data_IF_943771719152
#
_entry.id   IF_943771719152
#
_cell.length_a   1.000
_cell.length_b   1.000
_cell.length_c   1.000
_cell.angle_alpha   90.00
_cell.angle_beta   90.00
_cell.angle_gamma   90.00
#
_symmetry.space_group_name_H-M   'P 1'
#
loop_
_entity.id
_entity.type
_entity.pdbx_description
1 polymer ?
#
# COMPACT_ATOMS: atom_id res chain seq x y z
N UNK A 1 70.13 6.71 3.68
CA UNK A 1 69.58 5.25 3.74
C UNK A 1 68.47 5.56 3.29
N UNK A 2 67.81 4.97 2.14
CA UNK A 2 65.84 4.84 1.23
C UNK A 2 66.32 3.66 2.02
N UNK A 3 65.24 3.37 2.79
CA UNK A 3 64.59 1.75 3.12
C UNK A 3 63.16 1.91 2.49
N UNK A 4 63.16 0.90 1.03
CA UNK A 4 62.03 0.75 0.06
C UNK A 4 60.81 -0.19 0.76
N UNK A 5 60.10 -0.17 1.29
CA UNK A 5 58.99 -1.25 1.30
C UNK A 5 58.31 -2.01 0.63
N UNK A 6 58.97 -3.00 0.21
CA UNK A 6 58.19 -4.06 -0.99
C UNK A 6 56.91 -4.16 -0.64
N UNK A 7 55.95 -4.15 -0.92
CA UNK A 7 54.98 -4.79 -0.68
C UNK A 7 54.49 -6.13 -1.23
N UNK A 8 54.31 -7.26 -0.56
CA UNK A 8 54.54 -9.05 -1.16
C UNK A 8 52.93 -8.81 -1.71
N UNK A 9 52.70 -8.83 -2.97
CA UNK A 9 51.90 -9.26 -3.64
C UNK A 9 51.64 -10.83 -3.26
N UNK A 10 50.67 -11.14 -2.57
CA UNK A 10 49.87 -13.07 -2.44
C UNK A 10 49.40 -13.11 -3.70
N UNK A 11 50.06 -13.98 -4.52
CA UNK A 11 49.35 -14.67 -5.94
C UNK A 11 49.03 -16.22 -5.18
N UNK A 12 47.76 -16.27 -5.03
CA UNK A 12 47.00 -17.79 -4.92
C UNK A 12 46.88 -18.31 -5.67
N UNK A 13 46.88 -19.73 -5.70
CA UNK A 13 47.07 -20.82 -6.65
C UNK A 13 45.59 -20.92 -7.54
N UNK A 14 45.64 -20.95 -8.34
CA UNK A 14 44.20 -21.37 -9.06
C UNK A 14 42.90 -22.17 -8.41
N UNK A 15 43.33 -23.16 -7.98
CA UNK A 15 42.76 -24.05 -7.79
C UNK A 15 41.87 -23.68 -5.90
N UNK A 16 42.18 -22.31 -5.31
CA UNK A 16 41.53 -21.56 -4.27
C UNK A 16 40.90 -20.59 -4.77
N UNK A 17 41.44 -20.52 -5.99
CA UNK A 17 40.09 -19.03 -6.16
C UNK A 17 38.37 -20.11 -6.50
N UNK A 18 38.28 -21.12 -7.16
CA UNK A 18 37.08 -21.85 -7.76
C UNK A 18 36.02 -21.83 -6.42
N UNK A 19 36.98 -22.55 -5.42
CA UNK A 19 35.99 -22.64 -3.90
C UNK A 19 35.86 -21.95 -3.49
N UNK A 20 36.73 -20.50 -3.48
CA UNK A 20 35.90 -19.13 -2.80
C UNK A 20 34.74 -19.10 -3.74
N UNK A 21 34.49 -18.43 -4.76
CA UNK A 21 33.69 -18.36 -5.69
C UNK A 21 32.48 -19.25 -5.64
N UNK A 22 32.52 -19.80 -5.47
CA UNK A 22 31.46 -21.16 -5.11
C UNK A 22 31.18 -20.88 -3.65
N UNK A 23 31.40 -20.52 -2.63
CA UNK A 23 31.51 -20.38 -1.25
C UNK A 23 30.56 -18.70 -1.51
N UNK A 24 31.04 -17.87 -2.24
CA UNK A 24 30.41 -16.69 -2.04
C UNK A 24 28.99 -16.61 -2.90
N UNK A 25 29.18 -17.34 -4.14
CA UNK A 25 28.00 -17.48 -5.11
C UNK A 25 26.63 -18.27 -4.16
N UNK A 26 27.34 -19.61 -2.95
CA UNK A 26 26.40 -20.56 -2.13
C UNK A 26 25.52 -19.40 -1.29
N UNK A 27 26.76 -18.41 -0.61
CA UNK A 27 26.09 -17.86 0.30
C UNK A 27 25.03 -16.48 -0.05
N UNK A 28 25.07 -15.99 -1.49
CA UNK A 28 24.80 -15.05 -1.97
C UNK A 28 23.00 -15.74 -2.16
N UNK A 29 23.20 -17.03 -2.97
CA UNK A 29 22.27 -17.74 -2.69
C UNK A 29 20.97 -18.40 -1.60
N UNK A 30 22.00 -18.11 -0.91
CA UNK A 30 21.25 -18.34 0.65
C UNK A 30 20.83 -17.39 1.14
N UNK A 31 21.27 -15.96 1.22
CA UNK A 31 20.65 -15.11 1.44
C UNK A 31 19.57 -14.22 0.55
N UNK A 32 20.04 -14.48 -0.54
CA UNK A 32 18.53 -14.54 -1.92
C UNK A 32 17.42 -15.11 -1.23
N UNK A 33 17.75 -16.42 -0.62
CA UNK A 33 16.35 -17.58 -0.20
C UNK A 33 15.45 -17.06 1.14
N UNK A 34 16.52 -16.48 1.11
CA UNK A 34 16.35 -15.93 3.06
C UNK A 34 15.60 -14.61 2.87
N UNK A 35 15.50 -14.11 2.29
CA UNK A 35 15.16 -12.29 1.68
C UNK A 35 13.71 -12.54 1.47
N UNK A 36 13.53 -13.75 0.88
CA UNK A 36 12.33 -13.99 -0.39
C UNK A 36 10.82 -14.45 0.46
N UNK A 37 11.74 -15.11 1.43
CA UNK A 37 10.79 -16.13 2.26
C UNK A 37 10.58 -15.23 3.07
N UNK A 38 11.33 -14.12 3.98
CA UNK A 38 10.98 -13.23 4.81
C UNK A 38 10.06 -12.39 4.68
N UNK A 39 10.21 -11.82 2.73
CA UNK A 39 9.03 -10.66 2.40
C UNK A 39 7.79 -11.65 2.05
N UNK A 40 7.70 -12.84 1.54
CA UNK A 40 6.74 -13.43 1.55
C UNK A 40 5.15 -13.74 2.85
N UNK A 41 5.77 -13.52 3.80
CA UNK A 41 5.83 -14.21 5.21
C UNK A 41 5.19 -12.72 5.45
N UNK A 42 6.04 -12.07 5.53
CA UNK A 42 5.35 -10.43 5.99
C UNK A 42 4.33 -10.10 4.92
N UNK A 43 4.44 -10.10 4.22
CA UNK A 43 3.37 -10.04 2.95
C UNK A 43 1.82 -10.79 3.35
N UNK A 44 2.21 -12.17 3.48
CA UNK A 44 1.44 -12.77 4.06
C UNK A 44 0.29 -12.40 5.51
N UNK A 45 0.98 -12.33 6.34
CA UNK A 45 0.78 -11.24 7.60
C UNK A 45 0.04 -10.58 7.97
N UNK A 46 0.44 -9.08 6.57
CA UNK A 46 -0.39 -7.64 6.41
C UNK A 46 -1.14 -8.29 5.97
N UNK A 47 -1.42 -8.72 5.22
CA UNK A 47 -2.66 -8.70 4.14
C UNK A 47 -3.65 -9.16 5.17
N UNK A 48 -3.32 -10.49 5.90
CA UNK A 48 -4.42 -11.19 6.89
C UNK A 48 -5.22 -10.40 7.56
N UNK A 49 -4.32 -9.68 8.68
CA UNK A 49 -4.43 -8.68 9.48
C UNK A 49 -5.47 -7.18 8.91
N UNK A 50 -5.19 -6.50 7.93
CA UNK A 50 -5.91 -5.82 7.08
C UNK A 50 -7.15 -6.71 6.41
N UNK A 51 -6.86 -7.74 6.32
CA UNK A 51 -8.39 -8.13 5.55
C UNK A 51 -9.31 -8.49 6.74
N UNK A 52 -8.57 -8.59 7.66
CA UNK A 52 -9.54 -8.88 9.00
C UNK A 52 -10.34 -7.35 9.42
N UNK A 53 -9.60 -6.72 9.63
CA UNK A 53 -9.54 -5.34 10.25
C UNK A 53 -10.44 -4.57 9.15
N UNK A 54 -10.52 -4.69 7.62
CA UNK A 54 -11.12 -4.10 6.54
C UNK A 54 -12.92 -4.71 6.68
N UNK A 55 -12.57 -6.24 7.05
CA UNK A 55 -14.09 -7.22 7.10
C UNK A 55 -14.86 -6.68 8.51
N UNK A 56 -14.33 -6.14 9.22
CA UNK A 56 -14.85 -6.07 10.51
C UNK A 56 -15.28 -4.39 10.84
N UNK A 57 -14.17 -3.62 10.08
CA UNK A 57 -15.08 -2.13 9.93
C UNK A 57 -16.11 -2.21 8.60
N UNK A 58 -15.70 -3.01 7.92
CA UNK A 58 -17.11 -3.03 6.56
C UNK A 58 -18.27 -3.90 7.37
N UNK A 59 -18.03 -4.44 7.83
CA UNK A 59 -19.33 -5.18 8.70
C UNK A 59 -19.98 -4.41 9.86
N UNK A 60 -19.18 -3.37 10.47
CA UNK A 60 -20.21 -1.89 10.87
C UNK A 60 -20.53 -1.21 10.58
N UNK A 61 -19.99 -0.75 9.17
CA UNK A 61 -20.75 0.56 8.53
C UNK A 61 -21.92 0.06 7.58
N UNK A 62 -21.44 -1.11 7.61
CA UNK A 62 -22.62 -1.89 6.55
C UNK A 62 -24.27 -1.69 7.48
N UNK A 63 -23.73 -2.49 9.02
CA UNK A 63 -24.74 -2.33 9.85
C UNK A 63 -25.55 -1.27 10.17
N UNK A 64 -24.60 -0.18 10.39
CA UNK A 64 -24.92 1.37 10.60
C UNK A 64 -25.63 2.15 9.60
N UNK A 65 -25.37 2.04 8.19
CA UNK A 65 -26.17 2.61 6.90
C UNK A 65 -27.05 1.77 6.37
N UNK A 66 -27.26 0.00 6.73
CA UNK A 66 -28.01 -0.50 6.06
C UNK A 66 -28.05 -0.81 4.51
N UNK A 67 -26.48 -1.40 5.06
CA UNK A 67 -26.01 -1.22 3.19
C UNK A 67 -25.82 -2.44 2.75
N UNK A 68 -26.07 -3.29 1.74
CA UNK A 68 -25.43 -4.60 1.53
C UNK A 68 -24.10 -4.39 -0.03
N UNK A 69 -23.92 -5.44 0.00
CA UNK A 69 -23.05 -5.22 -1.30
C UNK A 69 -23.00 -4.64 -2.71
N UNK A 70 -24.74 -4.52 -2.70
CA UNK A 70 -25.19 -4.80 -4.31
C UNK A 70 -24.89 -3.22 -4.47
N UNK A 71 -25.61 -2.11 -2.93
CA UNK A 71 -25.07 -0.44 -2.84
C UNK A 71 -24.28 -0.05 -2.79
N UNK A 72 -22.91 -0.81 -2.45
CA UNK A 72 -21.81 -0.40 -2.88
C UNK A 72 -20.94 -0.47 -3.70
N UNK A 73 -21.18 -1.71 -4.31
CA UNK A 73 -20.41 -1.93 -5.80
C UNK A 73 -20.14 -0.96 -6.78
N UNK A 74 -21.41 -0.40 -6.82
CA UNK A 74 -21.81 0.98 -7.90
C UNK A 74 -20.59 1.96 -7.51
N UNK A 75 -20.54 2.59 -6.26
CA UNK A 75 -19.30 3.48 -5.96
C UNK A 75 -17.85 3.66 -6.95
N UNK A 76 -17.87 1.84 -6.95
CA UNK A 76 -16.38 1.79 -7.15
C UNK A 76 -16.20 1.56 -9.23
N UNK A 77 -17.93 1.36 -9.51
CA UNK A 77 -18.04 1.24 -10.73
C UNK A 77 -17.76 2.69 -11.43
N UNK A 78 -17.38 3.54 -11.36
CA UNK A 78 -17.28 5.11 -11.40
C UNK A 78 -18.67 5.38 -12.00
N UNK A 79 -19.48 5.19 -11.56
CA UNK A 79 -21.08 5.59 -11.83
C UNK A 79 -21.60 6.16 -10.64
N UNK A 80 -22.09 7.67 -10.25
CA UNK A 80 -21.69 8.71 -9.29
C UNK A 80 -23.96 8.55 -9.32
N UNK A 81 -23.79 7.05 -9.14
CA UNK A 81 -25.60 6.40 -8.63
C UNK A 81 -25.77 5.69 -7.40
N UNK A 82 -24.68 5.86 -6.91
CA UNK A 82 -24.64 5.39 -5.81
C UNK A 82 -25.32 6.13 -4.46
N UNK A 83 -26.04 5.25 -3.34
CA UNK A 83 -27.57 5.88 -2.97
C UNK A 83 -26.69 6.88 -1.51
N UNK A 84 -27.13 7.55 -1.22
CA UNK A 84 -26.10 8.43 0.15
C UNK A 84 -25.40 7.09 1.43
N UNK A 85 -26.90 6.27 1.56
CA UNK A 85 -26.43 5.50 2.46
C UNK A 85 -25.11 5.10 2.09
N UNK A 86 -24.94 4.36 1.11
CA UNK A 86 -23.38 4.00 0.08
C UNK A 86 -22.41 4.94 0.35
N UNK A 87 -22.71 6.16 0.36
CA UNK A 87 -21.51 7.06 0.45
C UNK A 87 -21.51 7.68 1.94
N UNK A 88 -21.98 7.17 2.60
CA UNK A 88 -21.88 7.20 4.19
C UNK A 88 -21.55 5.98 4.58
N UNK A 89 -21.66 5.08 4.02
CA UNK A 89 -20.77 3.92 4.22
C UNK A 89 -19.29 4.07 4.14
N UNK A 90 -19.14 4.91 3.14
CA UNK A 90 -17.48 5.34 2.96
C UNK A 90 -16.99 6.25 4.05
N UNK A 91 -17.54 7.47 4.22
CA UNK A 91 -17.38 8.04 5.67
C UNK A 91 -17.12 7.38 6.38
N UNK A 92 -18.07 6.62 7.24
CA UNK A 92 -17.77 5.63 8.32
C UNK A 92 -16.63 4.71 7.97
N UNK A 93 -15.92 4.16 7.07
CA UNK A 93 -15.12 3.46 6.72
C UNK A 93 -13.53 4.33 7.06
N UNK A 94 -13.76 5.56 6.76
CA UNK A 94 -12.40 6.31 6.59
C UNK A 94 -12.60 7.10 7.96
N UNK A 95 -13.61 7.34 8.73
CA UNK A 95 -13.47 7.44 10.29
C UNK A 95 -13.47 6.94 11.11
N UNK A 96 -13.65 5.07 10.95
CA UNK A 96 -12.80 4.42 11.73
C UNK A 96 -11.27 3.94 11.32
N UNK A 97 -10.39 4.54 10.36
CA UNK A 97 -9.34 4.33 10.08
C UNK A 97 -9.05 5.70 10.47
N UNK A 98 -9.58 6.66 11.24
CA UNK A 98 -9.07 8.30 11.63
C UNK A 98 -8.68 8.72 10.40
N UNK A 99 -8.75 9.03 9.05
CA UNK A 99 -8.41 9.54 8.00
C UNK A 99 -9.33 10.82 7.95
N UNK A 100 -10.83 10.98 8.36
CA UNK A 100 -11.64 12.10 8.34
C UNK A 100 -12.12 12.19 9.52
N UNK A 101 -12.07 13.66 10.32
CA UNK A 101 -12.53 13.99 11.86
C UNK A 101 -14.30 13.72 11.08
N UNK A 102 -15.23 14.04 12.15
CA UNK A 102 -16.60 14.26 12.29
C UNK A 102 -16.74 15.99 11.84
N UNK A 103 -15.86 16.73 11.34
CA UNK A 103 -16.02 17.77 11.10
C UNK A 103 -15.85 17.76 9.28
N UNK A 104 -15.32 16.55 8.97
CA UNK A 104 -14.88 17.03 7.44
C UNK A 104 -13.30 16.84 7.01
N UNK A 105 -12.54 17.28 7.93
CA UNK A 105 -11.15 17.39 8.03
C UNK A 105 -10.06 16.02 7.42
N UNK A 106 -9.71 15.53 6.48
CA UNK A 106 -8.85 14.86 6.46
C UNK A 106 -7.30 14.82 6.90
N UNK A 107 -6.89 13.98 7.80
CA UNK A 107 -5.93 14.11 8.28
C UNK A 107 -4.38 13.01 7.22
N UNK A 108 -3.89 13.85 6.84
CA UNK A 108 -3.10 13.64 6.06
C UNK A 108 -1.84 12.35 6.34
N UNK A 109 -1.76 12.28 7.53
CA UNK A 109 -0.65 11.27 8.91
C UNK A 109 -1.74 10.55 9.06
N UNK A 110 -3.05 10.13 9.18
CA UNK A 110 -3.60 8.76 9.64
C UNK A 110 -4.13 8.31 8.10
N UNK A 111 -4.01 8.91 7.14
CA UNK A 111 -3.68 7.98 5.53
C UNK A 111 -2.60 7.69 5.39
N UNK A 112 -1.19 8.30 5.32
CA UNK A 112 -0.36 7.83 5.31
C UNK A 112 -0.40 6.61 5.95
N UNK A 113 -0.31 6.49 7.03
CA UNK A 113 -0.40 5.23 7.91
C UNK A 113 -1.04 3.97 7.59
N UNK A 114 -2.40 4.00 7.39
CA UNK A 114 -3.06 3.32 6.56
C UNK A 114 -2.98 2.59 5.39
N UNK A 115 -2.69 3.54 4.06
CA UNK A 115 -1.20 2.89 3.13
C UNK A 115 0.02 2.20 3.48
N UNK A 116 0.50 2.37 4.61
CA UNK A 116 1.46 1.29 4.92
C UNK A 116 0.90 0.22 5.85
N UNK A 117 -0.18 0.19 6.47
CA UNK A 117 -0.60 -0.96 7.02
C UNK A 117 -1.01 -1.69 5.33
N UNK A 118 -1.29 -1.82 4.17
CA UNK A 118 -1.56 -1.95 3.47
C UNK A 118 -0.30 -3.32 2.92
N UNK A 119 -0.93 -4.62 2.51
CA UNK A 119 0.03 -5.18 1.68
C UNK A 119 0.78 -4.47 0.65
N UNK A 120 2.26 -4.72 0.26
CA UNK A 120 2.49 -3.98 -1.05
C UNK A 120 2.13 -4.69 -2.10
N UNK A 121 1.46 -3.64 -3.40
CA UNK A 121 1.01 -3.92 -4.46
C UNK A 121 1.05 -2.73 -5.55
N UNK A 122 0.57 -2.92 -6.79
CA UNK A 122 0.60 -1.95 -7.43
C UNK A 122 -0.66 -1.08 -7.07
N UNK A 123 -1.61 -1.32 -6.23
CA UNK A 123 -2.72 -0.76 -6.10
C UNK A 123 -2.61 0.41 -5.16
N UNK A 124 -1.95 0.01 -3.81
CA UNK A 124 -1.15 0.62 -2.90
C UNK A 124 0.01 1.76 -3.32
N UNK A 125 0.75 1.97 -4.52
CA UNK A 125 1.90 2.42 -4.70
C UNK A 125 0.76 3.87 -5.71
N UNK A 126 0.02 3.18 -6.80
CA UNK A 126 -1.24 4.35 -6.87
C UNK A 126 -1.65 4.81 -5.96
N UNK A 127 -2.12 4.08 -4.75
CA UNK A 127 -2.95 5.30 -3.91
C UNK A 127 -2.42 6.19 -3.16
N UNK A 128 -0.77 5.39 -3.18
CA UNK A 128 0.21 7.18 -2.57
C UNK A 128 0.18 7.87 -3.38
N UNK A 129 0.30 7.92 -4.65
CA UNK A 129 1.03 8.81 -5.82
C UNK A 129 -0.47 9.67 -6.00
N UNK A 130 -1.21 9.34 -5.69
CA UNK A 130 -2.35 9.91 -5.82
C UNK A 130 -3.28 10.52 -4.86
N UNK A 131 -2.76 10.39 -3.60
CA UNK A 131 -3.06 10.89 -1.97
C UNK A 131 -3.25 12.35 -2.29
N UNK A 132 -2.24 13.03 -2.55
CA UNK A 132 -2.43 14.33 -1.94
C UNK A 132 -2.90 15.25 -3.14
N UNK A 133 -3.54 14.73 -4.56
CA UNK A 133 -4.80 15.03 -5.38
C UNK A 133 -5.78 14.93 -4.42
N UNK A 134 -6.51 13.41 -4.10
CA UNK A 134 -7.38 12.78 -3.60
C UNK A 134 -7.94 13.83 -2.19
N UNK A 135 -6.93 14.41 -1.31
CA UNK A 135 -7.17 15.06 -0.53
C UNK A 135 -8.20 16.20 -0.34
N UNK A 136 -7.96 16.67 -1.67
CA UNK A 136 -8.29 17.98 -1.35
C UNK A 136 -9.44 18.39 -2.33
N UNK A 137 -10.46 17.44 -2.66
CA UNK A 137 -11.93 16.66 -2.59
C UNK A 137 -12.99 17.17 -1.50
N UNK A 138 -13.37 18.04 -2.27
CA UNK A 138 -14.26 18.82 -1.21
C UNK A 138 -15.73 18.76 -1.11
N UNK A 139 -16.97 18.95 -0.55
CA UNK A 139 -18.02 18.84 -0.42
C UNK A 139 -18.70 19.27 0.98
N UNK A 140 -19.98 20.29 0.70
CA UNK A 140 -20.89 20.50 1.50
C UNK A 140 -21.10 19.29 2.48
N UNK A 141 -21.75 18.07 1.91
CA UNK A 141 -22.38 17.25 2.45
C UNK A 141 -20.61 15.96 2.66
N UNK A 142 -20.49 15.73 3.85
CA UNK A 142 -19.82 14.67 4.45
C UNK A 142 -19.75 13.45 3.93
N UNK A 143 -20.98 12.63 3.44
CA UNK A 143 -20.57 11.67 2.67
C UNK A 143 -20.32 11.49 1.47
N UNK A 144 -20.71 12.63 1.02
CA UNK A 144 -20.39 12.62 -1.05
C UNK A 144 -19.12 13.57 -0.85
N UNK A 145 -18.00 13.94 0.11
CA UNK A 145 -16.93 14.13 0.49
C UNK A 145 -16.41 12.53 0.32
N UNK A 146 -16.76 12.00 1.32
CA UNK A 146 -15.59 11.10 1.49
C UNK A 146 -16.25 10.27 0.23
N UNK A 147 -17.51 10.02 -0.68
CA UNK A 147 -17.44 9.48 -1.59
C UNK A 147 -16.31 9.68 -3.13
N UNK A 148 -16.40 11.16 -3.36
CA UNK A 148 -15.49 11.91 -3.60
C UNK A 148 -14.01 11.78 -3.64
N UNK A 149 -13.14 11.56 -1.91
CA UNK A 149 -12.31 11.13 -2.05
C UNK A 149 -11.66 9.78 -2.67
N UNK A 150 -12.45 8.91 -2.30
CA UNK A 150 -12.41 7.55 -2.50
C UNK A 150 -12.10 6.97 -3.90
N UNK A 151 -13.41 7.45 -4.80
CA UNK A 151 -13.46 7.47 -6.05
C UNK A 151 -12.11 8.33 -7.41
N UNK A 152 -11.98 9.36 -6.34
CA UNK A 152 -10.49 9.81 -6.73
C UNK A 152 -9.57 8.76 -7.19
N UNK A 153 -9.36 8.18 -6.43
CA UNK A 153 -8.29 7.23 -6.90
C UNK A 153 -8.33 5.97 -7.75
N UNK A 154 -9.93 5.89 -8.39
CA UNK A 154 -10.68 5.25 -9.49
C UNK A 154 -10.26 5.90 -10.78
N UNK A 155 -10.69 7.24 -10.74
CA UNK A 155 -10.14 8.24 -11.64
C UNK A 155 -8.82 8.59 -12.04
N UNK A 156 -7.70 8.38 -11.21
CA UNK A 156 -6.44 8.80 -11.43
C UNK A 156 -5.83 7.97 -11.63
N UNK A 157 -6.08 6.55 -11.40
CA UNK A 157 -5.64 5.47 -12.22
C UNK A 157 -5.60 5.08 -13.44
N UNK A 158 -6.66 6.18 -14.28
CA UNK A 158 -6.98 5.75 -15.62
C UNK A 158 -6.69 6.57 -16.36
N UNK A 159 -6.24 8.26 -15.94
CA UNK A 159 -5.60 9.19 -16.87
C UNK A 159 -3.79 8.56 -16.83
N UNK A 160 -3.00 7.44 -16.21
CA UNK A 160 -2.16 6.70 -16.57
C UNK A 160 -2.77 5.67 -17.61
N UNK A 161 -3.38 5.16 -17.90
CA UNK A 161 -3.77 3.96 -18.88
C UNK A 161 -4.23 4.90 -20.39
N UNK A 162 -4.65 6.00 -20.54
CA UNK A 162 -5.28 6.57 -21.59
C UNK A 162 -4.16 7.88 -21.70
N UNK A 163 -2.86 7.93 -20.73
CA UNK A 163 -1.71 9.17 -21.02
C UNK A 163 -0.44 7.92 -21.08
N UNK A 164 -0.08 7.42 -21.94
CA UNK A 164 1.24 6.59 -22.53
C UNK A 164 1.14 6.43 -23.93
#
# INVERSE_FOLDING_TARGET
MIILRQSKYYVLPASKKCIFIIYVLLSHLYHLGSLIHAHSYDYSRKASSFKINFMESSKHCSNLYNTSLVDILPLFARVDIGSIQAKCFLLCLLQRYQMIDKGGTFHRDRVDRFLDSMPDSKFKSSLKLFKDKCLKEDSQNQCQKAYKFSACFYKSNIDKEHGS
#
